data_IF_687226018091
#
_entry.id   IF_687226018091
#
_cell.length_a   1.000
_cell.length_b   1.000
_cell.length_c   1.000
_cell.angle_alpha   90.00
_cell.angle_beta   90.00
_cell.angle_gamma   90.00
#
_symmetry.space_group_name_H-M   'P 1'
#
loop_
_entity.id
_entity.type
_entity.pdbx_description
1 polymer ?
#
# COMPACT_ATOMS: atom_id res chain seq x y z
N UNK A 1 9.52 -4.14 -4.61
CA UNK A 1 9.71 -3.43 -3.49
C UNK A 1 9.15 -3.84 -2.31
N UNK A 2 10.10 -3.68 -1.44
CA UNK A 2 9.50 -4.58 -0.06
C UNK A 2 8.95 -2.72 0.57
N UNK A 3 8.40 -3.59 2.02
CA UNK A 3 8.14 -2.30 3.44
C UNK A 3 9.36 -1.47 3.56
N UNK A 4 10.49 -1.94 4.13
CA UNK A 4 11.64 -1.17 3.96
C UNK A 4 12.24 0.11 3.52
N UNK A 5 12.28 -0.66 2.18
CA UNK A 5 12.46 0.05 0.71
C UNK A 5 11.75 1.69 0.74
N UNK A 6 10.21 0.65 0.87
CA UNK A 6 8.98 2.26 0.90
C UNK A 6 9.21 3.29 1.74
N UNK A 7 9.53 2.52 3.25
CA UNK A 7 9.73 3.43 3.94
C UNK A 7 10.91 4.25 3.71
N UNK A 8 12.28 4.04 3.41
CA UNK A 8 12.84 5.11 2.73
C UNK A 8 13.10 5.93 2.18
N UNK A 9 12.10 5.53 0.97
CA UNK A 9 11.51 6.34 -0.28
C UNK A 9 10.83 7.39 0.35
N UNK A 10 9.91 6.95 1.36
CA UNK A 10 8.76 8.46 1.67
C UNK A 10 9.23 8.59 2.38
N UNK A 11 10.30 8.57 3.31
CA UNK A 11 11.38 9.76 4.02
C UNK A 11 11.98 10.89 2.94
N UNK A 12 12.79 9.98 2.19
CA UNK A 12 13.49 11.10 1.65
C UNK A 12 12.89 11.76 0.39
N UNK A 13 11.80 11.19 0.09
CA UNK A 13 11.04 12.11 -1.26
C UNK A 13 9.99 13.21 -0.51
N UNK A 14 9.11 12.22 0.89
CA UNK A 14 8.08 13.75 1.40
C UNK A 14 8.15 13.68 2.48
N UNK A 15 9.30 12.90 3.48
CA UNK A 15 9.36 13.47 4.57
C UNK A 15 8.49 12.65 5.58
N UNK A 16 8.00 11.43 5.15
CA UNK A 16 6.78 10.90 5.74
C UNK A 16 7.48 9.56 6.69
N UNK A 17 6.99 9.13 7.55
CA UNK A 17 7.20 8.12 8.38
C UNK A 17 6.25 7.60 9.00
N UNK A 18 6.43 6.10 9.19
CA UNK A 18 5.61 5.32 9.55
C UNK A 18 4.87 5.41 11.01
N UNK A 19 3.58 5.75 10.81
CA UNK A 19 2.28 6.22 12.42
C UNK A 19 2.24 4.63 12.59
N UNK A 20 1.76 3.87 13.44
CA UNK A 20 1.33 2.82 13.79
C UNK A 20 0.13 2.86 14.97
N UNK A 21 -1.24 3.66 14.52
CA UNK A 21 -1.74 4.09 15.26
C UNK A 21 -3.02 2.83 15.76
N UNK A 22 -2.57 1.69 15.25
CA UNK A 22 -3.48 0.08 15.85
C UNK A 22 -2.96 -0.45 16.51
N UNK A 23 -1.74 -0.22 16.94
CA UNK A 23 -0.92 -1.17 17.91
C UNK A 23 -0.31 -2.38 17.77
N UNK A 24 -0.19 -2.45 16.46
CA UNK A 24 -0.16 -3.83 14.95
C UNK A 24 1.00 -3.39 14.20
N UNK A 25 1.42 -4.39 13.08
CA UNK A 25 2.39 -4.18 12.23
C UNK A 25 1.37 -3.46 10.95
N UNK A 26 0.29 -2.88 11.37
CA UNK A 26 -0.37 -2.39 10.03
C UNK A 26 0.42 -0.55 10.53
N UNK A 27 0.39 -0.24 9.39
CA UNK A 27 0.78 1.66 9.50
C UNK A 27 0.13 2.10 8.44
N UNK A 28 0.40 3.97 8.58
CA UNK A 28 -0.28 4.87 7.49
C UNK A 28 0.89 5.57 7.35
N UNK A 29 0.95 6.12 6.28
CA UNK A 29 1.83 7.39 5.94
C UNK A 29 1.23 8.41 5.68
N UNK A 30 1.40 9.51 6.29
CA UNK A 30 0.98 11.13 6.55
C UNK A 30 1.85 11.98 5.34
N UNK A 31 1.15 12.98 4.99
CA UNK A 31 1.74 14.00 4.25
C UNK A 31 1.94 14.60 5.95
N UNK A 32 3.68 15.12 5.97
CA UNK A 32 3.69 16.08 6.62
C UNK A 32 3.30 17.16 7.38
N UNK A 33 2.90 18.01 5.85
CA UNK A 33 2.54 19.67 6.56
C UNK A 33 0.86 19.68 6.93
N UNK A 34 0.08 18.36 6.59
CA UNK A 34 -1.22 17.92 7.46
C UNK A 34 -1.70 17.52 7.71
N UNK A 35 -0.66 16.59 7.80
CA UNK A 35 -1.29 15.42 8.90
C UNK A 35 -2.39 13.65 8.14
N UNK A 36 -2.79 14.26 6.36
CA UNK A 36 -3.65 13.75 6.13
C UNK A 36 -3.06 12.29 5.28
N UNK A 37 -3.55 10.95 5.66
CA UNK A 37 -3.02 9.64 4.81
C UNK A 37 -3.02 10.49 3.85
N UNK A 38 -2.13 9.01 2.93
CA UNK A 38 -1.95 9.07 1.43
C UNK A 38 -1.21 7.54 0.69
N UNK A 39 -1.27 6.79 2.19
CA UNK A 39 -0.71 5.07 1.86
C UNK A 39 -1.35 4.56 3.26
N UNK A 40 -1.48 3.32 3.21
CA UNK A 40 -1.77 2.39 4.54
C UNK A 40 -0.54 0.91 4.42
N UNK A 41 0.05 0.98 4.90
CA UNK A 41 0.64 -0.68 5.06
C UNK A 41 0.41 -1.46 5.55
N UNK A 42 -0.53 -2.74 4.93
CA UNK A 42 -1.13 -3.72 5.65
C UNK A 42 -0.52 -4.51 5.88
N UNK A 43 -0.65 -5.97 6.75
CA UNK A 43 -0.42 -7.37 6.81
C UNK A 43 -1.80 -7.97 6.18
N UNK A 44 -1.60 -8.94 5.46
CA UNK A 44 -2.78 -9.90 5.21
C UNK A 44 -2.02 -11.40 4.52
N UNK A 45 -3.51 -12.12 4.40
CA UNK A 45 -3.37 -12.95 4.14
C UNK A 45 -3.50 -13.05 2.50
N UNK A 46 -2.37 -13.54 1.65
CA UNK A 46 -2.22 -13.09 0.20
C UNK A 46 -3.64 -13.98 -0.44
N UNK A 47 -4.20 -14.92 0.03
CA UNK A 47 -5.45 -15.20 -0.25
C UNK A 47 -6.41 -13.96 -0.18
N UNK A 48 -6.47 -12.91 0.32
CA UNK A 48 -7.14 -11.79 0.14
C UNK A 48 -7.27 -10.85 -1.35
N UNK A 49 -5.90 -11.28 -1.74
CA UNK A 49 -5.75 -10.16 -2.95
C UNK A 49 -6.39 -11.87 -4.24
N UNK A 50 -6.28 -12.62 -4.01
CA UNK A 50 -7.09 -13.24 -5.05
C UNK A 50 -5.89 -14.22 -5.36
N UNK A 51 -4.72 -14.17 -4.05
CA UNK A 51 -3.32 -15.12 -4.82
C UNK A 51 -3.76 -16.57 -4.11
N UNK A 52 -3.29 -17.42 -5.13
CA UNK A 52 -3.49 -18.79 -4.42
C UNK A 52 -2.59 -19.39 -3.31
N UNK A 53 -1.94 -18.71 -3.15
CA UNK A 53 -0.71 -18.65 -1.69
C UNK A 53 -1.48 -18.67 0.12
N UNK A 54 -1.37 -19.50 0.82
CA UNK A 54 -1.68 -19.18 2.52
C UNK A 54 -0.29 -18.61 2.92
N UNK A 55 -0.61 -17.42 2.34
CA UNK A 55 0.79 -17.38 3.39
C UNK A 55 0.57 -15.34 3.80
N UNK A 56 1.25 -15.05 4.78
CA UNK A 56 0.88 -12.88 5.25
C UNK A 56 1.98 -12.65 4.12
N UNK A 57 1.11 -11.19 3.75
CA UNK A 57 2.00 -10.60 2.92
C UNK A 57 2.11 -8.95 3.22
N UNK A 58 2.87 -8.02 3.12
CA UNK A 58 2.58 -6.65 3.11
C UNK A 58 2.06 -6.44 1.77
N UNK A 59 1.14 -5.25 1.75
CA UNK A 59 0.55 -4.51 0.96
C UNK A 59 0.43 -3.18 1.29
N UNK A 60 0.79 -2.71 0.15
CA UNK A 60 0.35 -0.68 0.17
C UNK A 60 -1.41 -0.33 -0.41
N UNK A 61 -1.56 0.04 0.12
CA UNK A 61 -2.91 0.48 -0.39
C UNK A 61 -2.31 2.08 -0.42
N UNK A 62 -2.38 2.91 -1.58
CA UNK A 62 -1.89 4.07 -2.06
C UNK A 62 -3.30 4.28 -2.52
N UNK A 63 -3.66 5.92 -2.48
CA UNK A 63 -4.44 6.94 -3.39
C UNK A 63 -4.06 7.15 -4.50
N UNK A 64 -5.20 7.12 -5.29
CA UNK A 64 -4.35 6.99 -6.95
C UNK A 64 -5.62 7.64 -7.71
N UNK A 65 -4.94 8.72 -8.90
CA UNK A 65 -6.26 9.15 -9.49
C UNK A 65 -7.06 7.80 -10.76
N UNK A 66 -8.49 8.34 -10.45
CA UNK A 66 -9.07 7.29 -10.91
C UNK A 66 -8.81 6.77 -12.24
N UNK A 67 -8.49 7.72 -13.33
CA UNK A 67 -8.20 7.45 -14.64
C UNK A 67 -7.10 7.09 -14.70
N UNK A 68 -5.79 6.66 -13.58
CA UNK A 68 -4.95 5.28 -13.57
C UNK A 68 -4.98 4.25 -13.48
N UNK A 69 -6.36 4.12 -12.27
CA UNK A 69 -6.41 2.81 -11.93
C UNK A 69 -6.26 1.41 -12.44
N UNK A 70 -7.27 1.62 -13.81
CA UNK A 70 -7.54 0.79 -14.92
C UNK A 70 -6.16 0.27 -15.19
N UNK A 71 -5.44 1.03 -15.80
CA UNK A 71 -4.01 0.72 -16.06
C UNK A 71 -3.14 -0.11 -15.65
N UNK A 72 -3.18 0.75 -14.23
CA UNK A 72 -2.27 -0.03 -13.19
C UNK A 72 -2.70 -1.56 -12.25
N UNK A 73 -3.86 -1.74 -12.59
CA UNK A 73 -4.63 -2.94 -11.94
C UNK A 73 -4.07 -4.10 -13.35
N UNK A 74 -3.84 -3.54 -14.41
CA UNK A 74 -2.80 -4.88 -15.54
C UNK A 74 -2.00 -4.64 -15.01
N UNK A 75 -0.66 -4.71 -14.34
CA UNK A 75 0.43 -4.69 -13.93
C UNK A 75 0.26 -5.50 -12.99
N UNK A 76 1.34 -6.34 -13.30
CA UNK A 76 1.85 -7.75 -11.87
C UNK A 76 2.57 -6.81 -10.84
N UNK A 77 1.67 -7.39 -9.59
CA UNK A 77 1.77 -7.20 -8.09
C UNK A 77 1.01 -5.72 -8.03
N UNK A 78 0.09 -5.51 -8.76
CA UNK A 78 -0.79 -4.30 -8.56
C UNK A 78 -1.77 -5.04 -8.51
N UNK A 79 -3.42 -4.69 -7.19
CA UNK A 79 -4.46 -5.46 -7.13
C UNK A 79 -5.52 -4.56 -6.89
N UNK A 80 -6.94 -4.39 -7.06
CA UNK A 80 -7.89 -4.02 -6.46
C UNK A 80 -8.09 -3.37 -5.10
N UNK A 81 -7.97 -2.24 -4.76
CA UNK A 81 -7.56 -1.87 -3.01
C UNK A 81 -8.75 -2.69 -2.48
N UNK A 82 -7.69 -3.05 -1.24
CA UNK A 82 -8.33 -4.18 0.17
C UNK A 82 -9.10 -2.85 0.95
N UNK A 83 -10.18 -3.61 1.00
CA UNK A 83 -11.10 -2.35 2.05
C UNK A 83 -10.95 -0.85 2.00
N UNK A 84 -10.47 -0.56 1.21
CA UNK A 84 -10.60 0.87 0.41
C UNK A 84 -11.68 0.86 -0.93
N UNK A 85 -11.48 2.23 -1.10
CA UNK A 85 -12.55 2.96 -2.45
C UNK A 85 -11.97 2.56 -3.56
N UNK A 86 -12.21 1.37 -4.50
CA UNK A 86 -11.26 1.01 -5.34
C UNK A 86 -11.80 2.00 -6.69
N UNK A 87 -12.28 2.95 -6.80
CA UNK A 87 -12.19 3.87 -7.29
C UNK A 87 -10.42 5.03 -7.82
N UNK A 88 -10.34 5.14 -5.78
CA UNK A 88 -9.58 5.61 -6.26
C UNK A 88 -8.44 5.17 -5.32
N UNK A 89 -8.21 4.17 -4.89
CA UNK A 89 -7.08 3.77 -4.44
C UNK A 89 -6.65 2.29 -5.26
N UNK A 90 -5.57 2.01 -4.95
CA UNK A 90 -5.03 0.55 -5.53
C UNK A 90 -4.03 -0.64 -4.17
N UNK A 91 -4.01 -0.93 -4.68
CA UNK A 91 -3.38 -1.86 -3.50
C UNK A 91 -2.10 -2.78 -4.49
N UNK A 92 -1.00 -2.58 -3.69
CA UNK A 92 0.69 -3.32 -4.29
C UNK A 92 1.35 -3.90 -3.07
N UNK A 93 1.14 -5.46 -3.84
CA UNK A 93 2.08 -6.18 -3.13
C UNK A 93 3.50 -5.65 -3.17
N UNK A 94 3.65 -5.89 -1.38
CA UNK A 94 5.20 -5.50 -1.11
C UNK A 94 6.27 -6.60 -0.89
N UNK A 95 5.95 -7.57 -2.27
CA UNK A 95 7.02 -8.60 -2.18
C UNK A 95 8.64 -8.23 -2.89
N UNK A 96 8.81 -7.36 -3.51
CA UNK A 96 10.11 -7.34 -4.28
C UNK A 96 9.23 -7.79 -5.64
N UNK A 97 8.17 -7.85 -6.24
CA UNK A 97 7.29 -7.86 -7.14
C UNK A 97 7.92 -6.65 -8.33
N UNK A 98 7.18 -5.53 -7.37
CA UNK A 98 7.03 -4.02 -8.11
C UNK A 98 8.24 -3.27 -7.62
#
# INVERSE_FOLDING_TARGET
>A
MERKELFEWAKEIYGAEPDYPWNDWNCVLRHKNNKKWFALVVEINARKLGLPEDKTVDVLNIKCDPMMIGSLRMKEGFFPAYHMNKENWISILLDGTV
#
